data_IF_071669642181
#
_entry.id   IF_071669642181
#
_cell.length_a   1.000
_cell.length_b   1.000
_cell.length_c   1.000
_cell.angle_alpha   90.00
_cell.angle_beta   90.00
_cell.angle_gamma   90.00
#
_symmetry.space_group_name_H-M   'P 1'
#
loop_
_entity.id
_entity.type
_entity.pdbx_description
1 polymer ?
#
# COMPACT_ATOMS: atom_id res chain seq x y z
N UNK A 1 24.04 -34.66 -33.34
CA UNK A 1 24.36 -33.08 -33.09
C UNK A 1 23.95 -32.56 -31.72
N UNK A 2 25.10 -31.73 -31.16
CA UNK A 2 24.54 -31.18 -30.04
C UNK A 2 24.01 -29.94 -29.84
N UNK A 3 22.81 -29.27 -29.44
CA UNK A 3 22.66 -27.87 -29.62
C UNK A 3 23.09 -27.34 -27.93
N UNK A 4 24.12 -26.90 -27.60
CA UNK A 4 23.93 -26.48 -26.36
C UNK A 4 23.25 -25.35 -26.48
N UNK A 5 22.21 -24.93 -25.38
CA UNK A 5 21.86 -23.53 -25.62
C UNK A 5 22.39 -22.69 -24.13
N UNK A 6 23.12 -22.34 -23.97
CA UNK A 6 24.06 -21.34 -22.85
C UNK A 6 22.87 -20.28 -22.01
N UNK A 7 22.42 -20.61 -20.42
CA UNK A 7 22.28 -19.59 -19.90
C UNK A 7 21.01 -18.33 -20.03
N UNK A 8 19.82 -19.21 -19.75
CA UNK A 8 19.07 -18.45 -18.99
C UNK A 8 18.12 -19.60 -17.85
N UNK A 9 18.42 -19.50 -16.98
CA UNK A 9 17.45 -19.50 -16.03
C UNK A 9 17.18 -18.70 -15.82
N UNK A 10 15.92 -18.17 -16.51
CA UNK A 10 15.02 -17.40 -15.76
C UNK A 10 13.89 -18.05 -14.80
N UNK A 11 14.92 -17.94 -13.33
CA UNK A 11 14.01 -18.53 -12.10
C UNK A 11 12.75 -17.28 -12.33
N UNK A 12 11.46 -17.92 -12.74
CA UNK A 12 10.33 -17.06 -12.57
C UNK A 12 9.95 -17.05 -11.20
N UNK A 13 10.28 -16.00 -11.20
CA UNK A 13 10.17 -15.20 -9.24
C UNK A 13 8.89 -14.91 -9.56
N UNK A 14 8.12 -15.59 -9.21
CA UNK A 14 6.72 -15.64 -8.51
C UNK A 14 6.88 -14.60 -7.18
N UNK A 15 6.71 -13.55 -7.21
CA UNK A 15 6.12 -12.62 -6.12
C UNK A 15 5.07 -13.11 -5.52
N UNK A 16 4.95 -13.70 -4.03
CA UNK A 16 4.11 -13.80 -3.40
C UNK A 16 2.99 -13.60 -2.65
N UNK A 17 2.11 -12.52 -3.05
CA UNK A 17 0.87 -11.49 -1.85
C UNK A 17 0.23 -12.33 -0.97
N UNK A 18 0.38 -11.92 -0.04
CA UNK A 18 -0.53 -12.24 1.06
C UNK A 18 -1.32 -10.76 1.55
N UNK A 19 -2.67 -11.14 1.52
CA UNK A 19 -3.53 -10.30 1.90
C UNK A 19 -3.91 -10.75 3.66
N UNK A 20 -3.82 -9.16 3.99
CA UNK A 20 -4.48 -9.07 5.31
C UNK A 20 -6.50 -8.19 5.39
N UNK A 21 -6.47 -8.43 6.27
CA UNK A 21 -8.43 -7.79 6.09
C UNK A 21 -8.86 -7.22 7.43
N UNK A 22 -9.26 -6.00 7.72
CA UNK A 22 -10.13 -5.66 9.44
C UNK A 22 -11.14 -6.40 9.22
N UNK A 23 -12.02 -5.98 10.81
CA UNK A 23 -12.92 -6.80 10.80
C UNK A 23 -14.08 -6.42 9.83
N UNK A 24 -14.14 -5.34 9.08
CA UNK A 24 -14.84 -4.80 7.99
C UNK A 24 -14.66 -5.53 6.81
N UNK A 25 -13.97 -6.49 6.47
CA UNK A 25 -13.27 -7.31 5.59
C UNK A 25 -12.82 -6.08 4.67
N UNK A 26 -12.13 -5.11 4.63
CA UNK A 26 -11.78 -4.00 4.42
C UNK A 26 -10.44 -4.49 3.89
N UNK A 27 -9.36 -3.87 2.85
CA UNK A 27 -7.91 -4.21 2.91
C UNK A 27 -7.10 -3.47 3.19
N UNK A 28 -6.81 -4.14 4.53
CA UNK A 28 -5.55 -3.77 5.66
C UNK A 28 -4.36 -4.00 5.42
N UNK A 29 -3.63 -4.76 4.88
CA UNK A 29 -2.33 -4.84 4.21
C UNK A 29 -2.59 -5.88 3.59
N UNK A 30 -0.96 -5.85 2.56
CA UNK A 30 -0.50 -6.39 1.54
C UNK A 30 0.77 -6.88 1.90
N UNK A 31 1.44 -7.53 1.86
CA UNK A 31 2.79 -7.93 1.89
C UNK A 31 3.05 -9.40 0.85
N UNK A 32 4.48 -8.59 0.24
CA UNK A 32 5.13 -9.84 -0.53
C UNK A 32 6.16 -10.46 0.20
N UNK A 33 6.70 -11.56 -0.69
CA UNK A 33 7.83 -12.57 0.12
C UNK A 33 9.42 -12.25 -0.15
N UNK A 34 9.15 -10.83 -0.50
CA UNK A 34 10.42 -9.63 -0.38
C UNK A 34 10.72 -9.15 1.33
N UNK A 35 9.11 -9.11 2.05
CA UNK A 35 9.00 -8.66 3.05
C UNK A 35 8.56 -7.02 2.95
N UNK A 36 8.46 -6.21 1.88
CA UNK A 36 8.00 -5.33 1.25
C UNK A 36 6.29 -5.46 1.93
N UNK A 37 5.90 -4.46 2.84
CA UNK A 37 4.23 -4.30 3.23
C UNK A 37 3.77 -2.87 3.15
N UNK A 38 2.79 -3.35 2.17
CA UNK A 38 1.74 -2.13 2.30
C UNK A 38 0.69 -2.06 3.48
N UNK A 39 -0.18 -0.90 3.85
CA UNK A 39 -1.08 -1.11 4.53
C UNK A 39 -1.89 0.18 4.68
N UNK A 40 -3.29 -0.01 4.48
CA UNK A 40 -4.33 0.98 4.58
C UNK A 40 -4.77 1.20 5.98
N UNK A 41 -5.42 2.26 6.25
CA UNK A 41 -6.25 2.33 7.85
C UNK A 41 -7.15 3.25 7.39
N UNK A 42 -8.45 3.03 7.63
CA UNK A 42 -9.63 3.12 7.66
C UNK A 42 -10.76 3.77 8.80
N UNK A 43 -11.13 4.67 8.25
CA UNK A 43 -12.34 5.16 9.20
C UNK A 43 -13.47 4.55 9.71
N UNK A 44 -14.20 4.60 10.67
CA UNK A 44 -15.63 4.09 11.00
C UNK A 44 -16.65 4.22 9.61
N UNK A 45 -16.78 4.94 8.83
CA UNK A 45 -16.96 5.12 7.81
C UNK A 45 -16.74 4.21 6.54
N UNK A 46 -15.60 3.59 6.78
CA UNK A 46 -15.02 2.75 5.45
C UNK A 46 -14.00 3.68 4.55
N UNK A 47 -13.90 5.10 5.13
CA UNK A 47 -12.94 6.12 4.27
C UNK A 47 -11.66 5.79 4.76
N UNK A 48 -10.60 5.82 3.80
CA UNK A 48 -8.88 5.57 3.54
C UNK A 48 -8.53 6.67 4.21
N UNK A 49 -8.01 6.47 5.59
CA UNK A 49 -7.07 7.74 6.37
C UNK A 49 -5.92 7.28 6.19
N UNK A 50 -5.31 6.49 6.40
CA UNK A 50 -4.18 6.10 6.34
C UNK A 50 -3.24 5.47 4.96
N UNK A 51 -2.72 5.43 4.25
CA UNK A 51 -1.64 4.60 3.85
C UNK A 51 0.05 4.42 4.15
N UNK A 52 0.25 3.78 3.95
CA UNK A 52 1.77 3.31 3.65
C UNK A 52 2.30 2.68 2.45
N UNK A 53 3.18 2.81 2.32
CA UNK A 53 3.75 2.16 0.83
C UNK A 53 5.32 2.32 1.14
N UNK A 54 6.02 1.06 1.17
CA UNK A 54 7.16 1.20 1.12
C UNK A 54 8.85 2.10 0.12
N UNK A 55 7.83 2.51 -1.22
CA UNK A 55 8.67 2.90 -2.14
C UNK A 55 8.43 4.61 -2.20
N UNK A 56 7.14 4.78 -1.37
CA UNK A 56 6.44 6.20 -1.54
C UNK A 56 6.53 6.98 -0.11
N UNK A 57 6.65 6.25 0.91
CA UNK A 57 6.30 6.33 2.37
C UNK A 57 5.10 6.58 2.96
N UNK A 58 4.71 7.18 3.80
CA UNK A 58 3.29 7.27 4.69
C UNK A 58 2.84 8.70 4.36
N UNK A 59 1.33 8.36 4.38
CA UNK A 59 0.16 9.55 3.97
C UNK A 59 -0.69 9.40 4.57
N UNK A 60 -1.36 10.37 4.87
CA UNK A 60 -2.44 10.69 6.10
C UNK A 60 -3.64 11.65 5.19
N UNK A 61 -5.38 11.55 5.85
CA UNK A 61 -5.81 12.45 5.46
C UNK A 61 -7.27 12.19 6.57
N UNK A 62 -7.77 13.47 6.73
CA UNK A 62 -8.57 13.38 7.63
C UNK A 62 -9.99 14.26 6.95
N UNK A 63 -10.71 13.44 7.24
CA UNK A 63 -12.47 14.18 6.55
C UNK A 63 -13.51 14.16 7.85
N UNK A 64 -13.82 15.51 7.19
CA UNK A 64 -15.06 15.97 8.04
C UNK A 64 -16.35 15.29 7.53
N UNK A 65 -17.67 15.36 8.66
CA UNK A 65 -18.86 14.92 8.58
C UNK A 65 -19.35 14.91 7.06
N UNK A 66 -19.24 15.33 6.02
CA UNK A 66 -19.45 15.74 4.77
C UNK A 66 -19.02 15.39 3.43
N UNK A 67 -17.60 14.02 4.14
CA UNK A 67 -16.69 13.17 3.55
C UNK A 67 -15.39 14.83 2.97
N UNK A 68 -15.33 15.71 3.13
CA UNK A 68 -14.85 16.40 3.18
C UNK A 68 -13.09 16.52 3.71
N UNK A 69 -12.32 16.39 2.84
CA UNK A 69 -10.81 16.20 3.55
C UNK A 69 -10.23 17.73 4.10
N UNK A 70 -10.03 17.50 5.12
CA UNK A 70 -9.57 18.81 6.00
C UNK A 70 -8.53 18.84 6.54
N UNK A 71 -7.82 18.00 6.37
CA UNK A 71 -6.35 17.91 6.21
C UNK A 71 -5.46 16.76 5.77
N UNK A 72 -4.32 16.75 5.27
CA UNK A 72 -3.48 16.11 4.56
C UNK A 72 -2.16 16.00 4.69
N UNK A 73 -1.48 15.07 5.60
CA UNK A 73 0.02 14.79 4.98
C UNK A 73 0.41 13.54 4.03
N UNK A 74 1.46 14.56 3.40
CA UNK A 74 2.25 13.37 2.59
C UNK A 74 3.34 12.90 2.67
N UNK A 75 4.02 12.07 2.51
CA UNK A 75 5.13 11.14 2.61
C UNK A 75 6.65 12.02 3.10
N UNK A 76 6.16 13.41 2.32
CA UNK A 76 7.03 14.49 2.62
C UNK A 76 6.73 15.38 3.55
N UNK A 77 7.26 15.65 4.35
CA UNK A 77 6.91 16.47 5.49
C UNK A 77 6.19 17.99 5.08
N UNK A 78 5.27 17.72 4.82
CA UNK A 78 4.27 19.17 4.09
C UNK A 78 2.73 19.04 4.36
N UNK A 79 2.26 19.02 5.57
CA UNK A 79 0.87 19.23 5.90
C UNK A 79 0.29 20.12 5.05
N UNK A 80 -0.51 20.11 4.43
CA UNK A 80 -1.67 20.87 3.35
C UNK A 80 -3.01 21.26 4.75
N UNK A 81 -3.61 22.40 4.87
CA UNK A 81 -4.65 22.52 5.66
C UNK A 81 -5.33 23.13 4.56
N UNK A 82 -6.68 22.90 4.44
CA UNK A 82 -7.32 23.46 3.69
C UNK A 82 -8.16 24.64 4.69
N UNK A 83 -8.56 25.92 4.44
CA UNK A 83 -9.53 26.70 5.14
C UNK A 83 -10.71 26.71 4.71
#
# INVERSE_FOLDING_TARGET
>A
MKLEYDGNKARQRFSRLTYGYDHADQLATVKDDEGNTWSNGYDFLGRETDVVDPDSGAASSECNELDQVVAATDARPKTIGFT
#
